data_IF_588656463021
#
_entry.id   IF_588656463021
#
_cell.length_a   1.000
_cell.length_b   1.000
_cell.length_c   1.000
_cell.angle_alpha   90.00
_cell.angle_beta   90.00
_cell.angle_gamma   90.00
#
_symmetry.space_group_name_H-M   'P 1'
#
loop_
_entity.id
_entity.type
_entity.pdbx_description
1 polymer ?
#
# COMPACT_ATOMS: atom_id res chain seq x y z
N UNK A 1 -27.86 -22.74 35.72
CA UNK A 1 -26.89 -22.31 34.70
C UNK A 1 -25.53 -22.71 34.83
N UNK A 2 -24.61 -22.88 33.27
CA UNK A 2 -23.31 -23.58 33.40
C UNK A 2 -22.44 -22.62 34.64
N UNK A 3 -22.71 -21.67 34.40
CA UNK A 3 -21.68 -20.57 35.82
C UNK A 3 -22.09 -21.21 36.91
N UNK A 4 -23.31 -21.52 37.52
CA UNK A 4 -23.62 -21.99 38.73
C UNK A 4 -22.93 -23.47 38.72
N UNK A 5 -22.82 -24.42 37.95
CA UNK A 5 -22.36 -25.83 37.86
C UNK A 5 -21.08 -25.62 37.61
N UNK A 6 -20.41 -24.72 37.44
CA UNK A 6 -19.38 -24.25 37.67
C UNK A 6 -18.66 -24.02 38.71
N UNK A 7 -19.39 -23.52 39.90
CA UNK A 7 -19.61 -22.78 40.80
C UNK A 7 -18.75 -21.31 40.47
N UNK A 8 -19.00 -20.70 39.91
CA UNK A 8 -18.56 -19.18 39.36
C UNK A 8 -19.80 -17.99 39.73
N UNK A 9 -19.47 -17.13 39.88
CA UNK A 9 -20.58 -15.91 40.00
C UNK A 9 -21.69 -15.90 39.13
N UNK A 10 -22.85 -15.82 39.17
CA UNK A 10 -23.81 -15.93 37.86
C UNK A 10 -23.74 -14.59 36.71
N UNK A 11 -23.06 -13.38 37.46
CA UNK A 11 -23.00 -12.79 36.53
C UNK A 11 -21.92 -12.22 36.01
N UNK A 12 -20.85 -13.24 35.83
CA UNK A 12 -19.69 -13.69 35.26
C UNK A 12 -18.86 -12.32 35.61
N UNK A 13 -19.11 -11.90 36.41
CA UNK A 13 -18.23 -10.62 36.71
C UNK A 13 -17.41 -10.64 38.53
N UNK A 14 -15.94 -10.14 37.87
CA UNK A 14 -14.87 -10.37 39.61
C UNK A 14 -14.83 -9.25 39.67
N UNK A 15 -14.45 -8.58 40.93
CA UNK A 15 -13.32 -7.88 41.44
C UNK A 15 -11.97 -7.35 41.01
N UNK A 16 -11.58 -6.74 40.43
CA UNK A 16 -10.38 -6.89 39.78
C UNK A 16 -9.51 -5.46 40.44
N UNK A 17 -8.16 -5.67 40.64
CA UNK A 17 -7.72 -4.43 41.41
C UNK A 17 -6.24 -3.93 39.95
N UNK A 18 -6.05 -2.74 39.88
CA UNK A 18 -5.22 -1.92 38.89
C UNK A 18 -3.40 -2.88 39.28
N UNK A 19 -2.96 -2.93 38.41
CA UNK A 19 -1.39 -4.09 38.55
C UNK A 19 -0.61 -2.91 38.54
N UNK A 20 -0.79 -1.66 38.55
CA UNK A 20 0.51 -0.57 39.26
C UNK A 20 -0.02 0.21 40.39
N UNK A 21 -1.30 0.78 40.94
CA UNK A 21 -1.42 1.04 41.96
C UNK A 21 -1.91 0.31 42.87
N UNK A 22 -2.54 -0.92 42.54
CA UNK A 22 -3.08 -2.10 43.80
C UNK A 22 -4.05 -1.49 43.91
N UNK A 23 -5.33 -0.55 43.81
CA UNK A 23 -5.92 0.11 43.75
C UNK A 23 -7.06 -1.16 43.32
N UNK A 24 -8.45 -0.90 44.09
CA UNK A 24 -9.75 -1.57 43.42
C UNK A 24 -10.40 -1.09 42.17
N UNK A 25 -10.96 -1.31 40.91
CA UNK A 25 -11.25 -1.21 40.24
C UNK A 25 -12.75 -0.70 40.78
N UNK A 26 -13.60 0.29 40.62
CA UNK A 26 -14.60 0.98 40.77
C UNK A 26 -15.78 -0.30 40.28
N UNK A 27 -15.66 -0.37 39.43
CA UNK A 27 -16.55 -1.53 38.83
C UNK A 27 -15.91 -3.37 38.57
N UNK A 28 -16.89 -4.07 38.95
CA UNK A 28 -16.35 -5.21 38.41
C UNK A 28 -16.43 -5.82 37.17
N UNK A 29 -15.67 -6.87 36.49
CA UNK A 29 -15.13 -6.68 35.51
C UNK A 29 -15.57 -8.05 34.97
N UNK A 30 -15.88 -8.26 33.87
CA UNK A 30 -16.36 -9.79 32.89
C UNK A 30 -14.47 -10.42 33.06
N UNK A 31 -14.92 -11.32 33.60
CA UNK A 31 -13.45 -12.41 33.47
C UNK A 31 -13.74 -13.64 33.19
N UNK A 32 -13.33 -14.40 31.97
CA UNK A 32 -13.44 -15.69 31.80
C UNK A 32 -12.21 -15.96 31.12
N UNK A 33 -12.29 -17.22 30.54
CA UNK A 33 -11.00 -18.04 30.07
C UNK A 33 -11.69 -17.72 28.10
N UNK A 34 -10.65 -17.43 27.50
CA UNK A 34 -10.73 -17.02 26.21
C UNK A 34 -9.88 -18.56 25.51
N UNK A 35 -10.65 -18.85 24.33
CA UNK A 35 -9.55 -19.49 23.57
C UNK A 35 -8.71 -19.38 22.54
N UNK A 36 -6.99 -19.02 22.40
CA UNK A 36 -6.72 -18.36 21.48
C UNK A 36 -5.76 -18.77 20.43
N UNK A 37 -5.83 -18.86 19.26
CA UNK A 37 -5.46 -19.68 18.59
C UNK A 37 -3.63 -18.49 17.42
N UNK A 38 -2.93 -19.00 17.28
CA UNK A 38 -2.25 -18.36 16.42
C UNK A 38 -2.00 -19.21 15.84
N UNK A 39 -2.45 -18.40 14.74
CA UNK A 39 -2.25 -18.79 12.91
C UNK A 39 -0.56 -18.96 12.33
N UNK A 40 -0.42 -19.74 11.36
CA UNK A 40 1.10 -19.89 10.85
C UNK A 40 1.10 -18.76 9.91
N UNK A 41 1.02 -17.99 10.08
CA UNK A 41 1.46 -16.58 9.63
C UNK A 41 2.78 -16.15 9.26
N UNK A 42 3.90 -16.59 8.83
CA UNK A 42 4.84 -16.54 9.32
C UNK A 42 5.65 -15.22 8.32
N UNK A 43 6.77 -14.47 8.73
CA UNK A 43 6.67 -13.22 8.50
C UNK A 43 7.88 -13.34 7.04
N UNK A 44 8.53 -14.71 6.90
CA UNK A 44 9.12 -15.32 5.83
C UNK A 44 8.14 -15.62 4.48
N UNK A 45 7.71 -15.82 4.69
CA UNK A 45 6.26 -16.13 4.02
C UNK A 45 5.59 -14.75 3.24
N UNK A 46 5.31 -13.64 4.19
CA UNK A 46 5.19 -12.24 3.74
C UNK A 46 6.24 -11.59 3.36
N UNK A 47 7.19 -11.37 3.75
CA UNK A 47 8.31 -9.91 3.53
C UNK A 47 8.39 -10.64 2.45
N UNK A 48 8.38 -8.91 1.13
CA UNK A 48 8.41 -8.95 -0.37
C UNK A 48 9.11 -7.38 -0.22
N UNK A 49 10.67 -7.92 -1.03
CA UNK A 49 11.19 -6.32 -2.00
C UNK A 49 11.15 -6.12 -2.90
N UNK A 50 11.19 -5.33 -3.65
CA UNK A 50 11.50 -5.34 -5.45
C UNK A 50 12.39 -4.14 -5.82
N UNK A 51 13.39 -3.92 -6.40
CA UNK A 51 13.65 -2.76 -7.27
C UNK A 51 13.70 -3.09 -8.81
N UNK A 52 13.82 -4.01 -9.58
CA UNK A 52 13.51 -4.20 -10.53
C UNK A 52 13.00 -5.90 -10.86
N UNK A 53 12.04 -5.28 -11.23
CA UNK A 53 10.86 -7.33 -12.27
C UNK A 53 10.36 -7.23 -13.35
N UNK A 54 9.38 -8.08 -13.25
CA UNK A 54 8.54 -8.20 -14.75
C UNK A 54 7.19 -7.12 -14.54
N UNK A 55 6.99 -6.83 -15.94
CA UNK A 55 5.96 -5.09 -16.25
C UNK A 55 5.00 -6.07 -16.91
N UNK A 56 3.45 -5.74 -16.81
CA UNK A 56 2.97 -6.09 -18.04
C UNK A 56 3.13 -6.11 -19.70
N UNK A 57 2.85 -6.29 -20.65
CA UNK A 57 2.86 -6.32 -21.62
C UNK A 57 1.99 -4.90 -22.31
N UNK A 58 1.05 -5.02 -22.00
CA UNK A 58 0.24 -3.12 -22.31
C UNK A 58 0.38 -2.37 -21.92
N UNK A 59 0.41 -2.57 -20.67
CA UNK A 59 0.21 -1.23 -19.45
C UNK A 59 1.65 -1.12 -18.93
N UNK A 60 2.69 -1.80 -19.38
CA UNK A 60 3.86 -1.28 -18.75
C UNK A 60 4.28 -1.16 -17.08
N UNK A 61 3.07 -1.92 -16.32
CA UNK A 61 2.98 -2.01 -15.01
C UNK A 61 3.21 -3.14 -14.18
N UNK A 62 4.41 -2.77 -13.08
CA UNK A 62 4.78 -3.99 -12.64
C UNK A 62 3.78 -4.76 -11.98
N UNK A 63 3.59 -5.95 -12.10
CA UNK A 63 3.27 -6.87 -11.56
C UNK A 63 3.05 -6.86 -10.54
N UNK A 64 1.82 -7.77 -9.70
CA UNK A 64 1.26 -8.11 -8.80
C UNK A 64 1.86 -9.18 -7.81
N UNK A 65 1.83 -9.21 -6.68
CA UNK A 65 1.90 -10.18 -6.28
C UNK A 65 3.55 -10.76 -5.68
N UNK A 66 3.50 -11.71 -4.52
CA UNK A 66 5.33 -12.08 -4.11
C UNK A 66 5.63 -12.84 -5.51
N UNK A 67 4.46 -13.93 -5.34
CA UNK A 67 5.22 -15.40 -6.49
C UNK A 67 6.01 -14.51 -7.77
N UNK A 68 5.59 -13.62 -8.46
CA UNK A 68 5.76 -13.19 -9.43
C UNK A 68 6.57 -12.20 -9.55
N UNK A 69 7.51 -11.48 -8.37
CA UNK A 69 8.44 -10.44 -8.17
C UNK A 69 7.61 -9.25 -8.28
N UNK A 70 6.69 -9.39 -8.10
CA UNK A 70 5.46 -7.73 -8.26
C UNK A 70 5.98 -7.04 -7.17
N UNK A 71 5.24 -5.74 -8.02
CA UNK A 71 5.49 -4.63 -6.95
C UNK A 71 4.08 -4.19 -6.21
N UNK A 72 3.87 -3.52 -5.25
CA UNK A 72 2.91 -3.18 -4.49
C UNK A 72 2.01 -1.94 -5.24
N UNK A 73 0.42 -1.94 -5.02
CA UNK A 73 -0.62 -1.12 -5.97
C UNK A 73 -0.93 0.03 -5.06
N UNK A 74 -0.56 0.82 -5.65
CA UNK A 74 -0.84 1.90 -5.05
C UNK A 74 -2.46 2.16 -6.02
N UNK A 75 -3.30 2.48 -4.72
CA UNK A 75 -4.61 2.67 -5.30
C UNK A 75 -5.00 4.22 -5.65
N UNK A 76 -6.26 4.58 -5.44
CA UNK A 76 -6.54 5.52 -5.96
C UNK A 76 -6.75 6.58 -4.60
N UNK A 77 -6.85 6.01 -3.40
CA UNK A 77 -6.83 6.27 -1.95
C UNK A 77 -6.08 6.74 -1.96
N UNK A 78 -4.79 5.92 -1.73
CA UNK A 78 -3.56 6.94 -1.59
C UNK A 78 -3.22 7.75 -2.47
N UNK A 79 -2.89 7.87 -3.73
CA UNK A 79 -3.18 9.33 -4.49
C UNK A 79 -4.00 10.18 -3.88
N UNK A 80 -5.02 10.20 -3.28
CA UNK A 80 -5.53 11.15 -2.84
C UNK A 80 -4.71 11.64 -1.21
N UNK A 81 -4.36 10.70 -0.72
CA UNK A 81 -3.58 11.16 0.60
C UNK A 81 -1.97 12.15 0.53
N UNK A 82 -1.13 11.47 -0.98
CA UNK A 82 -0.23 12.89 -1.46
C UNK A 82 -0.46 14.18 -1.95
N UNK A 83 -2.06 13.80 -2.56
CA UNK A 83 -2.31 15.09 -3.19
C UNK A 83 -2.73 16.08 -1.65
N UNK A 84 -4.03 15.45 -0.89
CA UNK A 84 -3.80 16.21 0.00
C UNK A 84 -2.61 16.38 0.67
N UNK A 85 -1.72 16.14 1.18
CA UNK A 85 -0.61 16.16 1.35
C UNK A 85 0.24 17.68 0.43
N UNK A 86 -0.09 17.61 -0.38
CA UNK A 86 0.82 18.56 -1.71
C UNK A 86 2.28 17.90 -2.00
N UNK A 87 2.38 16.57 -2.00
CA UNK A 87 3.58 15.75 -2.37
C UNK A 87 3.55 15.82 -4.10
N UNK A 88 3.51 16.46 -4.87
CA UNK A 88 3.55 16.48 -6.03
C UNK A 88 4.37 15.88 -6.89
N UNK A 89 5.80 16.21 -6.57
CA UNK A 89 7.08 14.87 -7.32
C UNK A 89 6.95 13.79 -6.50
N UNK A 90 6.73 13.55 -5.63
CA UNK A 90 6.30 11.89 -5.50
C UNK A 90 5.48 11.53 -5.64
N UNK A 91 4.43 12.19 -6.44
CA UNK A 91 3.34 11.52 -6.61
C UNK A 91 3.81 11.28 -8.28
N UNK A 92 4.66 11.99 -8.85
CA UNK A 92 5.20 11.76 -10.02
C UNK A 92 6.23 10.70 -10.44
N UNK A 93 6.56 10.59 -9.41
CA UNK A 93 7.89 10.02 -9.51
C UNK A 93 7.07 8.53 -9.04
N UNK A 94 6.07 8.29 -8.31
CA UNK A 94 5.28 6.58 -8.46
C UNK A 94 4.27 6.65 -9.51
N UNK A 95 4.53 7.76 -10.30
CA UNK A 95 2.77 7.26 -11.30
C UNK A 95 4.19 7.21 -12.69
N UNK A 96 5.29 7.98 -12.98
CA UNK A 96 6.17 7.44 -14.19
C UNK A 96 7.10 6.57 -14.02
N UNK A 97 8.57 7.63 -13.02
CA UNK A 97 9.21 5.82 -12.95
C UNK A 97 9.77 4.45 -12.52
N UNK A 98 8.86 4.54 -11.41
CA UNK A 98 8.78 3.92 -10.93
C UNK A 98 7.52 2.57 -11.03
N UNK A 99 6.64 3.23 -12.35
CA UNK A 99 5.16 2.34 -12.96
C UNK A 99 5.54 1.89 -14.08
N UNK A 100 4.95 3.21 -14.67
CA UNK A 100 4.81 2.85 -16.24
C UNK A 100 5.55 3.77 -17.24
N UNK A 101 6.56 4.44 -17.17
CA UNK A 101 7.24 5.26 -18.10
C UNK A 101 8.47 4.83 -18.03
N UNK A 102 8.71 3.87 -19.16
CA UNK A 102 9.75 3.14 -20.07
C UNK A 102 10.99 3.22 -20.27
N UNK A 103 10.86 4.96 -20.68
CA UNK A 103 11.82 5.69 -20.72
C UNK A 103 12.71 6.34 -19.77
N UNK A 104 11.46 6.42 -19.11
CA UNK A 104 11.73 7.22 -17.32
C UNK A 104 12.84 5.77 -16.63
N UNK A 105 11.95 4.74 -16.34
CA UNK A 105 13.09 3.70 -15.76
C UNK A 105 14.50 3.15 -16.12
N UNK A 106 14.41 3.60 -17.38
CA UNK A 106 15.76 3.16 -18.09
C UNK A 106 16.92 4.44 -17.74
N UNK A 107 16.45 5.88 -17.56
CA UNK A 107 16.96 7.04 -17.47
C UNK A 107 17.49 7.11 -15.83
N UNK A 108 16.36 6.89 -15.14
CA UNK A 108 16.83 6.95 -13.19
C UNK A 108 17.35 5.93 -12.95
N UNK A 109 17.44 4.79 -13.46
CA UNK A 109 18.66 4.03 -13.70
C UNK A 109 20.06 4.10 -13.91
N UNK A 110 20.49 4.61 -14.67
CA UNK A 110 21.40 5.58 -14.96
C UNK A 110 22.65 6.28 -14.50
N UNK A 111 21.15 7.11 -13.95
CA UNK A 111 21.50 8.45 -13.21
C UNK A 111 21.78 7.72 -11.91
N UNK A 112 21.01 6.89 -11.34
CA UNK A 112 21.64 5.99 -9.76
C UNK A 112 22.39 5.61 -10.26
N UNK A 113 23.37 4.91 -11.41
CA UNK A 113 24.70 3.93 -11.34
C UNK A 113 25.79 5.50 -11.89
N UNK A 114 25.17 6.45 -12.09
CA UNK A 114 26.20 7.68 -12.16
C UNK A 114 26.62 8.01 -11.11
N UNK A 115 25.28 8.42 -10.11
CA UNK A 115 25.30 8.95 -8.71
C UNK A 115 24.95 10.52 -8.75
N UNK A 116 23.98 10.62 -9.87
CA UNK A 116 23.30 11.83 -10.06
C UNK A 116 21.71 12.06 -9.70
N UNK A 117 21.13 12.63 -9.23
CA UNK A 117 20.12 12.58 -8.63
C UNK A 117 19.22 13.07 -9.16
N UNK A 118 18.33 13.31 -10.62
CA UNK A 118 18.30 13.80 -11.57
C UNK A 118 16.86 12.60 -12.18
N UNK A 119 15.88 13.21 -11.81
CA UNK A 119 14.60 13.02 -12.29
C UNK A 119 14.21 13.70 -13.53
N UNK A 120 14.18 13.34 -14.76
CA UNK A 120 13.16 13.76 -15.92
C UNK A 120 11.95 12.70 -15.88
N UNK A 121 10.95 12.93 -15.74
CA UNK A 121 9.88 12.48 -15.88
C UNK A 121 9.15 12.09 -17.07
N UNK A 122 9.07 11.32 -18.17
CA UNK A 122 8.11 11.43 -19.64
C UNK A 122 6.61 10.98 -19.43
N UNK A 123 6.27 10.91 -20.16
CA UNK A 123 4.36 10.27 -20.08
C UNK A 123 4.30 8.95 -19.89
N UNK A 124 3.43 8.62 -19.35
CA UNK A 124 3.13 7.23 -18.50
C UNK A 124 2.38 6.60 -19.70
N UNK A 125 2.74 4.70 -20.03
CA UNK A 125 2.65 4.08 -20.90
C UNK A 125 0.81 3.86 -21.06
N UNK A 126 0.26 4.22 -19.70
CA UNK A 126 -1.27 4.26 -19.82
C UNK A 126 -2.16 4.95 -20.53
N UNK A 127 -1.14 6.66 -20.25
CA UNK A 127 -2.19 8.03 -21.05
C UNK A 127 -1.53 7.90 -22.26
N UNK A 128 -0.80 7.10 -22.67
CA UNK A 128 -0.64 7.07 -24.60
C UNK A 128 -1.39 6.06 -25.14
N UNK A 129 -1.81 5.30 -24.07
CA UNK A 129 -3.00 3.79 -24.40
C UNK A 129 -4.37 4.67 -24.63
N UNK A 130 -4.37 5.75 -23.41
CA UNK A 130 -5.69 6.51 -23.43
C UNK A 130 -6.41 7.35 -24.43
N UNK A 131 -4.65 8.00 -25.12
CA UNK A 131 -4.67 8.95 -25.84
C UNK A 131 -5.35 8.24 -27.57
N UNK A 132 -4.50 7.01 -27.80
CA UNK A 132 -4.86 6.48 -29.17
C UNK A 132 -6.26 5.62 -28.90
N UNK A 133 -6.85 5.84 -27.99
CA UNK A 133 -8.51 4.99 -27.77
C UNK A 133 -9.13 6.42 -27.61
N UNK A 134 -8.96 7.68 -26.94
CA UNK A 134 -9.63 8.72 -27.66
C UNK A 134 -9.60 8.92 -29.24
N UNK A 135 -8.33 8.84 -29.79
CA UNK A 135 -8.09 9.28 -31.27
C UNK A 135 -9.61 7.86 -31.89
N UNK A 136 -9.15 7.09 -31.36
CA UNK A 136 -10.08 6.04 -32.53
C UNK A 136 -11.39 5.87 -32.09
N UNK A 137 -11.96 7.13 -31.21
CA UNK A 137 -13.27 7.77 -31.33
C UNK A 137 -13.58 8.42 -32.11
N UNK A 138 -12.39 9.00 -33.11
CA UNK A 138 -11.84 10.28 -33.90
C UNK A 138 -12.23 12.15 -32.94
N UNK A 139 -11.66 11.76 -31.60
CA UNK A 139 -11.96 12.62 -31.29
C UNK A 139 -10.00 13.35 -31.34
N UNK A 140 -9.54 14.45 -31.29
CA UNK A 140 -8.53 14.96 -31.14
C UNK A 140 -7.84 15.26 -29.93
N UNK A 141 -6.22 14.79 -29.14
CA UNK A 141 -5.98 15.37 -27.79
C UNK A 141 -4.57 15.40 -28.08
N UNK A 142 -4.18 16.49 -27.92
CA UNK A 142 -3.15 16.89 -28.51
C UNK A 142 -2.38 17.83 -26.99
N UNK A 143 -1.01 17.12 -26.92
CA UNK A 143 -0.44 17.86 -25.62
C UNK A 143 0.40 18.79 -25.98
N UNK A 144 0.20 19.94 -25.83
CA UNK A 144 1.18 21.12 -25.98
C UNK A 144 2.20 21.46 -24.47
N UNK A 145 3.14 21.80 -24.82
CA UNK A 145 4.46 22.26 -24.05
C UNK A 145 4.22 23.69 -23.58
N UNK A 146 3.97 24.01 -22.49
CA UNK A 146 3.69 25.76 -22.27
C UNK A 146 5.03 25.67 -22.50
N UNK A 147 5.26 26.58 -23.61
CA UNK A 147 6.48 27.54 -23.53
C UNK A 147 6.70 28.27 -22.01
N UNK A 148 7.69 27.85 -21.41
CA UNK A 148 8.41 28.56 -19.68
C UNK A 148 9.07 29.71 -20.50
#
# INVERSE_FOLDING_TARGET
TCLDEAGLPTDGKSVLFDGHTGERLEQKVTVGEIYMLKLHHLVDDKVHARATGPYSLITQQPLGGKARFGGQRFGEMEVWALEAYGAAYVLQELLTVKSDDVEGRTKIYESMVKGENTLEAGTPASFDVLNNEIRGLCLNLQLEKAMG
#
